data_IF_549746173920
#
_entry.id   IF_549746173920
#
_cell.length_a   1.000
_cell.length_b   1.000
_cell.length_c   1.000
_cell.angle_alpha   90.00
_cell.angle_beta   90.00
_cell.angle_gamma   90.00
#
_symmetry.space_group_name_H-M   'P 1'
#
loop_
_entity.id
_entity.type
_entity.pdbx_description
1 polymer ?
#
# COMPACT_ATOMS: atom_id res chain seq x y z
N UNK A 1 -13.44 6.73 -6.47
CA UNK A 1 -12.69 6.11 -7.82
C UNK A 1 -11.08 7.17 -7.47
N UNK A 2 -11.33 8.39 -7.29
CA UNK A 2 -10.21 9.41 -8.10
C UNK A 2 -9.05 8.94 -7.14
N UNK A 3 -8.77 8.30 -6.01
CA UNK A 3 -7.49 8.20 -5.37
C UNK A 3 -6.74 6.67 -5.88
N UNK A 4 -7.84 5.59 -6.32
CA UNK A 4 -7.18 4.48 -6.82
C UNK A 4 -6.88 4.33 -8.02
N UNK A 5 -6.18 4.93 -8.52
CA UNK A 5 -6.08 4.91 -10.37
C UNK A 5 -4.09 3.92 -10.09
N UNK A 6 -4.00 3.22 -10.67
CA UNK A 6 -2.46 2.50 -10.96
C UNK A 6 -1.62 4.13 -10.98
N UNK A 7 -0.66 4.25 -9.75
CA UNK A 7 -0.04 5.04 -9.69
C UNK A 7 -0.18 6.44 -8.51
N UNK A 8 -1.65 6.43 -8.52
CA UNK A 8 -2.10 7.46 -7.24
C UNK A 8 -2.65 6.94 -6.04
N UNK A 9 -1.96 5.43 -6.02
CA UNK A 9 -2.84 4.96 -4.65
C UNK A 9 -2.14 5.57 -3.46
N UNK A 10 -0.69 6.14 -4.05
CA UNK A 10 -0.22 6.90 -2.43
C UNK A 10 -0.90 8.10 -2.55
N UNK A 11 -1.90 8.52 -3.30
CA UNK A 11 -2.14 9.82 -2.88
C UNK A 11 -3.18 9.94 -1.44
N UNK A 12 -4.06 8.97 -1.58
CA UNK A 12 -4.94 8.36 -0.52
C UNK A 12 -4.46 8.37 1.15
N UNK A 13 -3.17 7.69 0.99
CA UNK A 13 -2.44 7.40 2.72
C UNK A 13 -2.08 8.77 2.80
N UNK A 14 -1.54 9.82 2.31
CA UNK A 14 -0.96 10.53 3.24
C UNK A 14 -1.73 11.80 3.25
N UNK A 15 -1.44 12.24 4.71
CA UNK A 15 -2.23 13.44 5.42
C UNK A 15 -2.06 14.83 4.58
N UNK A 16 -0.98 15.07 4.33
CA UNK A 16 -0.39 16.37 3.83
C UNK A 16 -1.30 16.50 2.56
N UNK A 17 -1.59 18.03 2.05
CA UNK A 17 -2.22 18.38 0.42
C UNK A 17 -3.30 18.15 0.58
N UNK A 18 -3.88 18.15 1.77
CA UNK A 18 -5.39 18.17 1.89
C UNK A 18 -6.10 19.14 2.74
N UNK A 19 -7.58 19.19 2.60
CA UNK A 19 -7.95 20.05 3.60
C UNK A 19 -9.73 19.54 3.84
N UNK A 20 -9.68 19.28 5.02
CA UNK A 20 -10.70 18.47 5.59
C UNK A 20 -11.70 19.13 6.44
N UNK A 21 -13.28 19.42 5.88
CA UNK A 21 -13.81 19.61 6.92
C UNK A 21 -13.71 19.05 8.40
N UNK A 22 -13.77 20.25 9.46
CA UNK A 22 -13.70 19.60 10.61
C UNK A 22 -14.34 18.18 11.46
N UNK A 23 -15.56 18.62 11.23
CA UNK A 23 -17.00 17.75 11.70
C UNK A 23 -16.63 16.12 11.12
N UNK A 24 -15.39 15.73 10.12
CA UNK A 24 -15.08 14.82 10.05
C UNK A 24 -14.50 14.06 11.27
N UNK A 25 -13.70 14.67 11.45
CA UNK A 25 -12.86 14.68 12.87
C UNK A 25 -13.91 14.63 14.44
N UNK A 26 -14.92 15.53 14.36
CA UNK A 26 -15.34 15.13 15.81
C UNK A 26 -16.86 14.82 15.86
N UNK A 27 -17.13 14.55 14.91
CA UNK A 27 -18.71 13.34 14.64
C UNK A 27 -17.86 11.79 15.33
N UNK A 28 -19.38 11.32 15.59
CA UNK A 28 -19.85 10.15 16.59
C UNK A 28 -18.08 9.08 16.49
N UNK A 29 -17.89 8.88 15.21
CA UNK A 29 -16.69 7.76 14.67
C UNK A 29 -15.33 7.98 15.37
N UNK A 30 -15.02 9.89 15.71
CA UNK A 30 -14.33 10.19 16.14
C UNK A 30 -12.62 10.39 15.87
N UNK A 31 -12.58 9.76 14.10
CA UNK A 31 -11.86 9.49 13.19
C UNK A 31 -10.22 10.54 14.23
N UNK A 32 -8.77 9.80 14.52
CA UNK A 32 -8.03 10.40 15.03
C UNK A 32 -6.95 9.33 14.56
N UNK A 33 -5.87 10.35 14.83
CA UNK A 33 -4.30 9.75 14.23
C UNK A 33 -3.86 8.78 15.31
N UNK A 34 -3.39 7.79 15.28
CA UNK A 34 -3.25 6.84 16.11
C UNK A 34 -1.65 7.12 16.53
N UNK A 35 -1.61 7.01 18.20
CA UNK A 35 -0.57 7.95 19.16
C UNK A 35 0.70 6.95 18.93
N UNK A 36 1.73 7.37 18.34
CA UNK A 36 2.99 6.40 18.78
C UNK A 36 3.01 5.34 16.80
N UNK A 37 2.21 5.31 16.53
CA UNK A 37 2.02 5.16 14.73
C UNK A 37 2.87 5.47 13.84
N UNK A 38 4.17 4.69 13.36
CA UNK A 38 4.75 5.00 11.88
C UNK A 38 3.67 4.60 10.84
N UNK A 39 3.46 5.90 9.91
CA UNK A 39 2.47 5.35 9.19
C UNK A 39 1.53 5.92 9.60
N UNK A 40 0.99 6.78 10.31
CA UNK A 40 -0.22 7.26 10.97
C UNK A 40 -1.42 7.15 10.21
N UNK A 41 -0.90 7.86 8.66
CA UNK A 41 -1.60 8.41 7.99
C UNK A 41 -2.26 6.97 6.97
N UNK A 42 -1.75 6.39 6.91
CA UNK A 42 -2.26 4.28 6.60
C UNK A 42 -3.46 4.08 7.22
N UNK A 43 -3.15 4.91 8.71
CA UNK A 43 -4.38 4.32 9.74
C UNK A 43 -5.89 5.24 9.70
N UNK A 44 -5.32 6.71 8.82
CA UNK A 44 -6.61 7.67 9.78
C UNK A 44 -6.97 8.20 8.19
N UNK A 45 -6.30 8.96 6.97
CA UNK A 45 -6.70 9.22 6.01
C UNK A 45 -7.77 8.87 4.95
N UNK A 46 -7.62 7.63 4.74
CA UNK A 46 -8.81 6.50 4.07
C UNK A 46 -10.04 6.92 4.93
N UNK A 47 -10.38 7.13 5.88
CA UNK A 47 -11.36 6.66 6.55
C UNK A 47 -12.11 8.16 6.62
N UNK A 48 -11.05 9.56 6.52
CA UNK A 48 -11.67 10.78 6.55
C UNK A 48 -12.20 10.73 5.09
N UNK A 49 -11.47 10.28 4.04
CA UNK A 49 -11.83 10.48 2.64
C UNK A 49 -13.30 9.57 2.49
N UNK A 50 -13.20 8.31 3.13
CA UNK A 50 -14.28 7.62 2.40
C UNK A 50 -15.25 7.95 3.27
N UNK A 51 -15.45 8.87 4.61
CA UNK A 51 -16.38 9.18 5.16
C UNK A 51 -17.00 10.54 4.63
N UNK A 52 -16.07 11.46 3.22
CA UNK A 52 -16.92 12.47 2.94
C UNK A 52 -17.63 12.48 2.20
N UNK A 53 -18.74 13.14 2.00
CA UNK A 53 -19.50 13.44 1.10
C UNK A 53 -19.15 13.54 -0.06
N UNK A 54 -18.19 14.52 -0.40
CA UNK A 54 -18.07 15.24 -1.34
C UNK A 54 -16.56 15.42 -1.43
N UNK A 55 -15.36 15.21 -2.36
CA UNK A 55 -14.23 15.25 -2.42
C UNK A 55 -14.03 16.11 -3.46
N UNK A 56 -13.22 17.31 -3.38
CA UNK A 56 -13.06 17.43 -4.82
C UNK A 56 -11.20 18.08 -4.73
N UNK A 57 -11.28 17.52 -6.20
CA UNK A 57 -9.56 17.26 -6.52
C UNK A 57 -9.08 18.29 -7.53
N UNK A 58 -8.07 19.24 -7.16
CA UNK A 58 -7.20 20.20 -8.64
C UNK A 58 -6.39 19.64 -8.75
N UNK A 59 -5.75 19.35 -9.82
CA UNK A 59 -4.43 19.17 -10.86
C UNK A 59 -3.22 19.77 -10.77
N UNK A 60 -3.42 21.35 -10.08
CA UNK A 60 -2.62 22.29 -9.64
C UNK A 60 -1.67 21.76 -8.84
N UNK A 61 -0.51 21.56 -8.99
CA UNK A 61 1.44 21.42 -8.16
C UNK A 61 1.07 22.75 -7.18
N UNK A 62 0.22 22.88 -6.05
CA UNK A 62 -0.03 24.10 -5.06
C UNK A 62 0.92 24.12 -3.39
N UNK A 63 1.48 22.47 -3.90
CA UNK A 63 2.14 21.90 -2.25
C UNK A 63 3.58 21.65 -2.81
N UNK A 64 4.28 22.62 -2.04
CA UNK A 64 5.88 21.74 -2.49
C UNK A 64 6.25 20.70 -1.40
N UNK A 65 6.57 19.35 -1.08
CA UNK A 65 6.70 18.41 -0.21
C UNK A 65 8.47 18.65 0.24
N UNK A 66 8.44 18.51 1.11
CA UNK A 66 10.30 19.26 2.09
C UNK A 66 10.93 17.69 1.93
N UNK A 67 11.58 17.10 0.85
CA UNK A 67 12.79 16.81 1.04
C UNK A 67 13.84 16.54 2.31
N UNK A 68 13.97 15.64 3.21
CA UNK A 68 15.61 15.71 3.85
C UNK A 68 16.24 14.73 4.33
N UNK A 69 17.59 14.68 4.40
CA UNK A 69 18.17 13.15 4.37
C UNK A 69 17.55 12.48 5.64
N UNK A 70 17.17 13.64 6.92
CA UNK A 70 17.01 12.84 8.25
C UNK A 70 15.57 12.59 8.55
N UNK A 71 14.87 12.39 7.72
CA UNK A 71 13.26 12.15 7.50
C UNK A 71 13.32 10.87 8.05
N UNK A 72 11.89 10.40 8.44
CA UNK A 72 11.91 9.16 8.99
C UNK A 72 11.43 8.12 7.56
N UNK A 73 11.04 8.66 6.50
CA UNK A 73 10.94 8.12 5.63
C UNK A 73 12.41 7.71 5.18
N UNK A 74 13.20 8.61 5.18
CA UNK A 74 14.26 8.14 4.64
C UNK A 74 15.32 7.40 5.33
N UNK A 75 15.48 7.38 6.61
CA UNK A 75 15.91 6.73 7.34
C UNK A 75 15.83 5.51 7.82
N UNK A 76 14.67 5.20 7.45
CA UNK A 76 14.32 3.86 8.11
C UNK A 76 13.31 3.05 6.78
N UNK A 77 13.50 3.22 5.68
CA UNK A 77 12.88 2.61 4.28
C UNK A 77 12.79 1.02 4.51
N UNK A 78 13.71 0.73 4.60
CA UNK A 78 14.20 -1.08 4.61
C UNK A 78 13.67 -1.37 5.93
N UNK A 79 13.16 -1.04 7.50
CA UNK A 79 13.43 -1.58 8.30
C UNK A 79 11.44 -1.12 8.64
N UNK A 80 10.58 -0.62 8.62
CA UNK A 80 9.42 -0.06 9.21
C UNK A 80 8.08 -1.15 8.28
N UNK A 81 8.92 -2.00 7.58
CA UNK A 81 7.98 -3.62 7.21
C UNK A 81 6.55 -3.66 8.07
N UNK A 82 7.32 -4.13 9.54
CA UNK A 82 6.09 -4.38 10.52
C UNK A 82 5.11 -2.79 10.28
N UNK A 83 5.53 -1.56 10.72
CA UNK A 83 4.58 -0.74 10.67
C UNK A 83 3.48 -0.68 9.24
N UNK A 84 4.39 -0.70 8.29
CA UNK A 84 3.44 -1.23 7.38
C UNK A 84 2.36 -2.36 6.70
N UNK A 85 3.56 -3.47 6.84
CA UNK A 85 2.35 -4.36 7.67
C UNK A 85 1.03 -4.28 8.54
N UNK A 86 1.31 -3.58 9.23
CA UNK A 86 -0.16 -3.02 10.58
C UNK A 86 -1.12 -2.28 9.90
N UNK A 87 -0.32 -1.04 9.48
CA UNK A 87 -1.46 -0.33 8.73
C UNK A 87 -2.18 -1.00 7.19
N UNK A 88 -1.44 -1.31 6.61
CA UNK A 88 -1.88 -2.42 5.28
C UNK A 88 -3.03 -3.27 5.93
N UNK A 89 -2.50 -4.02 6.89
CA UNK A 89 -4.17 -5.20 7.56
C UNK A 89 -5.39 -4.37 7.53
N UNK A 90 -5.14 -3.80 8.48
CA UNK A 90 -5.76 -2.38 8.60
C UNK A 90 -7.06 -2.31 8.12
N UNK A 91 -6.60 -1.46 6.60
CA UNK A 91 -7.39 -1.09 5.77
C UNK A 91 -7.76 -2.52 5.07
N UNK A 92 -7.26 -3.43 4.47
CA UNK A 92 -7.99 -4.60 4.13
C UNK A 92 -9.19 -4.62 5.20
N UNK A 93 -9.14 -5.19 6.30
CA UNK A 93 -10.30 -5.16 7.10
C UNK A 93 -11.46 -3.83 7.58
N UNK A 94 -10.96 -2.76 7.15
CA UNK A 94 -12.17 -1.48 6.65
C UNK A 94 -12.37 -1.52 5.32
N UNK A 95 -11.94 -1.88 4.20
CA UNK A 95 -12.59 -2.39 3.06
C UNK A 95 -13.50 -3.51 3.02
N UNK A 96 -12.77 -4.52 4.05
CA UNK A 96 -13.66 -5.94 3.88
C UNK A 96 -15.18 -5.80 4.50
N UNK A 97 -15.28 -4.95 6.02
CA UNK A 97 -15.90 -4.51 7.02
C UNK A 97 -17.32 -4.05 6.17
N UNK A 98 -16.68 -3.04 4.96
CA UNK A 98 -17.61 -2.22 4.38
C UNK A 98 -17.92 -2.43 3.03
N UNK A 99 -18.15 -3.80 2.65
CA UNK A 99 -17.79 -4.30 1.35
C UNK A 99 -18.00 -3.67 0.05
N UNK A 100 -16.15 -2.52 0.44
CA UNK A 100 -15.47 -2.27 -0.94
C UNK A 100 -15.21 -3.07 -1.59
N UNK A 101 -15.53 -4.23 -2.40
CA UNK A 101 -14.63 -5.24 -2.94
C UNK A 101 -13.60 -4.90 -3.79
N UNK A 102 -13.90 -3.58 -4.42
CA UNK A 102 -12.62 -3.12 -5.61
C UNK A 102 -11.61 -2.55 -4.88
N UNK A 103 -11.64 -1.58 -3.55
CA UNK A 103 -10.89 -1.06 -2.96
C UNK A 103 -10.01 -2.12 -2.15
N UNK A 104 -11.03 -3.43 -1.85
CA UNK A 104 -9.99 -4.33 -1.04
C UNK A 104 -9.02 -5.33 -1.70
N UNK A 105 -9.47 -5.14 -3.33
CA UNK A 105 -8.32 -5.96 -4.07
C UNK A 105 -7.28 -5.01 -4.35
N UNK A 106 -7.64 -3.44 -4.43
CA UNK A 106 -6.42 -2.81 -4.91
C UNK A 106 -5.59 -2.83 -3.31
N UNK A 107 -5.88 -2.59 -2.11
CA UNK A 107 -5.12 -3.08 -1.29
C UNK A 107 -4.72 -4.05 -0.80
N UNK A 108 -5.37 -5.29 -1.58
CA UNK A 108 -4.54 -6.52 -1.36
C UNK A 108 -3.29 -6.95 -2.24
N UNK A 109 -3.89 -6.22 -3.83
CA UNK A 109 -2.63 -6.32 -4.27
C UNK A 109 -0.86 -5.50 -4.01
N UNK A 110 -1.43 -3.94 -3.04
CA UNK A 110 -0.83 -2.83 -2.72
C UNK A 110 0.25 -4.12 -1.48
N UNK A 111 -0.79 -4.44 -0.49
CA UNK A 111 0.33 -5.31 0.59
C UNK A 111 0.87 -6.39 0.05
N UNK A 112 0.31 -7.00 -0.74
CA UNK A 112 1.58 -8.55 -1.47
C UNK A 112 2.47 -7.70 -2.24
N UNK A 113 2.91 -7.02 -2.45
CA UNK A 113 4.08 -5.95 -3.74
C UNK A 113 4.37 -5.32 -2.62
N UNK A 114 4.07 -4.58 -1.48
CA UNK A 114 5.08 -4.50 -0.61
C UNK A 114 5.64 -5.14 0.07
N UNK A 115 5.30 -6.36 0.79
CA UNK A 115 5.90 -7.55 1.22
C UNK A 115 7.22 -7.70 0.25
N UNK A 116 6.85 -7.78 -0.96
CA UNK A 116 7.96 -8.50 -1.91
C UNK A 116 9.07 -7.42 -2.02
N UNK A 117 8.67 -6.05 -1.93
CA UNK A 117 9.57 -4.83 -2.27
C UNK A 117 10.08 -4.91 -0.69
N UNK A 118 9.83 -4.60 0.66
CA UNK A 118 10.30 -4.79 1.64
C UNK A 118 11.19 -6.40 1.52
N UNK A 119 11.06 -7.44 1.28
CA UNK A 119 12.01 -8.37 0.99
C UNK A 119 13.28 -7.78 0.43
N UNK A 120 12.73 -7.93 -0.57
CA UNK A 120 13.98 -6.78 -1.68
C UNK A 120 15.32 -5.95 -1.45
N UNK A 121 14.43 -5.02 -0.20
CA UNK A 121 14.98 -3.92 0.49
C UNK A 121 15.61 -4.34 1.99
N UNK A 122 15.15 -5.84 2.12
CA UNK A 122 15.68 -5.96 3.98
C UNK A 122 17.46 -6.33 3.51
N UNK A 123 18.01 -5.87 4.46
CA UNK A 123 19.91 -5.86 4.45
C UNK A 123 20.29 -7.04 5.52
N UNK A 124 19.50 -7.28 6.26
CA UNK A 124 19.43 -8.78 7.23
C UNK A 124 18.67 -9.90 6.74
N UNK A 125 19.04 -10.79 7.72
CA UNK A 125 18.41 -12.33 7.16
C UNK A 125 16.98 -12.61 7.98
N UNK A 126 16.79 -11.72 9.04
CA UNK A 126 15.31 -11.24 9.93
C UNK A 126 14.44 -10.65 9.05
N UNK A 127 14.98 -9.66 8.62
CA UNK A 127 13.81 -8.83 7.59
C UNK A 127 13.69 -9.46 6.53
N UNK A 128 14.47 -10.39 5.91
CA UNK A 128 13.96 -11.61 4.28
C UNK A 128 13.42 -12.42 5.18
N UNK A 129 13.53 -13.04 6.15
CA UNK A 129 12.53 -14.03 6.76
C UNK A 129 11.13 -13.40 7.48
N UNK A 130 11.23 -12.25 7.73
CA UNK A 130 9.75 -11.87 8.00
C UNK A 130 9.17 -11.02 7.29
N UNK A 131 9.48 -10.65 6.01
CA UNK A 131 8.71 -9.87 5.09
C UNK A 131 8.62 -11.23 3.79
N UNK A 132 9.06 -12.25 4.19
CA UNK A 132 8.67 -13.40 3.60
C UNK A 132 7.77 -14.28 3.85
N UNK A 133 7.73 -14.49 5.56
CA UNK A 133 6.40 -14.52 5.86
C UNK A 133 4.99 -13.97 6.05
N UNK A 134 5.22 -12.65 5.52
CA UNK A 134 4.43 -11.43 5.51
C UNK A 134 3.86 -12.01 4.03
N UNK A 135 4.69 -11.95 3.32
CA UNK A 135 3.98 -12.46 2.01
C UNK A 135 3.22 -14.14 1.90
N UNK A 136 3.33 -14.77 2.93
CA UNK A 136 3.09 -15.77 2.08
C UNK A 136 1.42 -15.90 3.12
N UNK A 137 1.42 -15.29 4.14
CA UNK A 137 0.13 -14.72 4.99
C UNK A 137 -1.09 -14.37 3.83
N UNK A 138 -0.16 -12.87 3.30
CA UNK A 138 -1.37 -12.49 2.37
C UNK A 138 -1.63 -13.46 1.11
N UNK A 139 -0.50 -14.05 -0.08
CA UNK A 139 -0.22 -15.16 -0.40
C UNK A 139 -1.35 -16.19 0.15
N UNK A 140 -1.21 -17.01 1.08
CA UNK A 140 -1.83 -17.98 1.21
C UNK A 140 -3.57 -17.57 1.57
N UNK A 141 -3.63 -16.79 2.26
CA UNK A 141 -4.90 -16.41 3.33
C UNK A 141 -6.14 -15.48 2.60
N UNK A 142 -5.29 -14.50 1.95
CA UNK A 142 -6.15 -13.47 0.71
C UNK A 142 -5.65 -13.76 -0.66
N UNK A 143 -4.71 -13.91 -1.34
CA UNK A 143 -4.59 -13.95 -3.05
C UNK A 143 -5.23 -14.93 -3.52
N UNK A 144 -4.94 -16.37 -3.08
CA UNK A 144 -5.41 -17.14 -3.89
C UNK A 144 -7.04 -16.92 -3.69
N UNK A 145 -7.70 -16.74 -2.64
CA UNK A 145 -9.64 -16.54 -2.97
C UNK A 145 -9.95 -16.02 -4.06
N UNK A 146 -8.77 -14.75 -4.43
CA UNK A 146 -9.50 -13.93 -5.33
C UNK A 146 -9.22 -13.97 -6.59
N UNK A 147 -9.87 -13.63 -7.83
CA UNK A 147 -9.74 -13.54 -9.11
C UNK A 147 -8.59 -12.95 -9.44
N UNK A 148 -7.43 -13.13 -9.73
CA UNK A 148 -6.06 -12.63 -10.48
C UNK A 148 -6.08 -12.69 -12.21
N UNK A 149 -5.68 -11.66 -12.38
CA UNK A 149 -4.98 -12.25 -14.02
C UNK A 149 -3.98 -13.16 -13.79
N UNK A 150 -3.90 -14.25 -14.63
CA UNK A 150 -2.56 -15.25 -14.85
C UNK A 150 -1.85 -15.00 -14.94
N UNK A 151 -1.02 -13.89 -15.55
CA UNK A 151 0.62 -13.73 -15.67
C UNK A 151 0.74 -13.26 -13.76
N UNK A 152 -0.45 -12.24 -13.09
CA UNK A 152 -0.20 -12.35 -11.75
C UNK A 152 0.27 -13.57 -10.90
N UNK A 153 -0.74 -14.37 -11.30
CA UNK A 153 -0.95 -15.51 -10.69
C UNK A 153 0.40 -16.24 -10.67
N UNK A 154 0.75 -16.52 -11.74
CA UNK A 154 2.09 -17.41 -12.04
C UNK A 154 3.04 -16.22 -11.61
N UNK A 155 3.26 -15.10 -11.36
CA UNK A 155 4.57 -14.38 -10.57
C UNK A 155 4.35 -14.75 -9.12
N UNK A 156 2.93 -14.45 -8.62
CA UNK A 156 3.12 -14.49 -6.62
C UNK A 156 3.47 -16.15 -6.79
N UNK A 157 3.60 -16.92 -7.63
CA UNK A 157 3.42 -18.49 -7.68
C UNK A 157 5.00 -18.62 -7.68
N UNK A 158 6.02 -17.81 -8.52
CA UNK A 158 7.32 -17.63 -8.85
C UNK A 158 8.24 -17.16 -6.93
N UNK A 159 7.55 -16.13 -6.96
CA UNK A 159 7.84 -15.50 -5.67
C UNK A 159 7.88 -16.78 -4.78
N UNK A 160 7.14 -17.46 -4.38
CA UNK A 160 6.49 -18.46 -3.27
C UNK A 160 7.43 -19.42 -3.64
N UNK A 161 7.55 -19.99 -4.68
CA UNK A 161 9.00 -20.78 -4.92
C UNK A 161 10.13 -20.26 -4.83
N UNK A 162 10.43 -19.07 -5.10
CA UNK A 162 11.69 -18.72 -4.41
C UNK A 162 12.07 -17.28 -5.19
N UNK A 163 12.90 -16.58 -4.54
CA UNK A 163 12.81 -14.77 -5.38
C UNK A 163 13.88 -14.87 -6.58
N UNK A 164 14.56 -15.64 -6.95
CA UNK A 164 15.51 -15.94 -8.29
C UNK A 164 14.47 -16.36 -9.99
N UNK A 165 13.34 -17.23 -9.25
CA UNK A 165 12.46 -17.12 -10.38
C UNK A 165 11.30 -16.20 -10.51
N UNK A 166 11.30 -15.43 -9.38
CA UNK A 166 10.71 -14.03 -9.46
C UNK A 166 10.93 -12.90 -9.86
N UNK A 167 12.63 -12.71 -9.81
CA UNK A 167 13.01 -12.08 -10.41
C UNK A 167 13.19 -12.57 -11.68
N UNK A 168 13.05 -13.39 -12.11
CA UNK A 168 13.31 -14.10 -13.69
C UNK A 168 12.32 -13.38 -14.46
N UNK A 169 10.80 -13.70 -13.64
CA UNK A 169 9.65 -13.65 -14.40
C UNK A 169 9.15 -11.84 -14.51
N UNK A 170 10.09 -10.90 -13.78
CA UNK A 170 9.07 -9.68 -13.50
C UNK A 170 10.32 -8.96 -14.60
N UNK A 171 11.62 -9.27 -14.42
CA UNK A 171 12.59 -8.78 -15.92
C UNK A 171 11.80 -8.61 -17.35
N UNK A 172 10.96 -9.75 -17.75
CA UNK A 172 10.29 -9.66 -19.27
C UNK A 172 8.90 -8.79 -18.55
N UNK A 173 8.70 -8.29 -17.93
CA UNK A 173 7.61 -7.48 -17.85
C UNK A 173 7.90 -6.31 -17.86
N UNK A 174 9.21 -5.63 -17.53
CA UNK A 174 9.56 -4.51 -17.48
C UNK A 174 10.20 -4.03 -18.92
N UNK A 175 10.73 -5.04 -19.84
CA UNK A 175 10.72 -5.06 -21.07
C UNK A 175 9.19 -4.43 -21.90
N UNK A 176 8.45 -5.61 -21.33
CA UNK A 176 7.21 -5.36 -22.09
C UNK A 176 6.16 -4.35 -21.86
N UNK A 177 6.81 -3.74 -20.68
CA UNK A 177 5.53 -2.39 -20.51
C UNK A 177 6.87 -1.07 -21.06
N UNK A 178 7.75 -1.26 -21.10
CA UNK A 178 8.47 -0.13 -22.10
C UNK A 178 7.94 -0.35 -23.43
N UNK A 179 7.64 -1.23 -24.12
CA UNK A 179 7.23 -1.37 -25.31
C UNK A 179 6.19 -0.84 -25.56
N UNK A 180 5.10 -0.83 -24.83
CA UNK A 180 3.61 -0.28 -25.04
C UNK A 180 4.12 1.33 -24.65
N UNK A 181 5.10 1.66 -24.01
CA UNK A 181 4.43 3.24 -24.01
C UNK A 181 5.77 4.34 -24.84
N UNK A 182 6.24 3.55 -26.12
CA UNK A 182 6.17 4.12 -27.70
C UNK A 182 4.96 3.46 -28.20
#
# INVERSE_FOLDING_TARGET
MLFYEPGKMGECMVAWNKLYLRDLFFDDDKIRYPKGKIFEDGYTTYKLIYKAEKVAVIDEAMYFYRQRKDSIMNKNADRNYRAAREAGAGKLEFFSEHDEKELYLKELNLNIYSAIRFYEAAQDKTGKRETREWFFEIYNEYFKKEKWPAAKKLRMRAFAMGYPFYKILSMFEGTYNKMKKK
#
